data_IF_039639794882
#
_entry.id   IF_039639794882
#
_cell.length_a   1.000
_cell.length_b   1.000
_cell.length_c   1.000
_cell.angle_alpha   90.00
_cell.angle_beta   90.00
_cell.angle_gamma   90.00
#
_symmetry.space_group_name_H-M   'P 1'
#
loop_
_entity.id
_entity.type
_entity.pdbx_description
1 polymer ?
#
# COMPACT_ATOMS: atom_id res chain seq x y z
N UNK A 1 13.58 -28.44 20.40
CA UNK A 1 13.50 -28.36 18.95
C UNK A 1 13.47 -26.97 19.00
N UNK A 2 14.84 -26.09 18.46
CA UNK A 2 14.98 -24.56 18.47
C UNK A 2 13.77 -24.24 16.71
N UNK A 3 12.87 -23.39 17.04
CA UNK A 3 12.37 -22.78 16.19
C UNK A 3 13.63 -22.14 15.28
N UNK A 4 13.12 -21.92 13.98
CA UNK A 4 13.64 -21.08 13.35
C UNK A 4 14.01 -19.81 13.24
N UNK A 5 14.70 -19.12 13.96
CA UNK A 5 15.08 -17.78 13.71
C UNK A 5 15.19 -17.28 12.58
N UNK A 6 14.22 -16.54 12.15
CA UNK A 6 14.20 -16.04 11.00
C UNK A 6 14.80 -14.75 11.58
N UNK A 7 15.98 -14.35 11.33
CA UNK A 7 16.03 -12.94 11.43
C UNK A 7 16.45 -12.15 10.12
N UNK A 8 15.59 -11.17 10.00
CA UNK A 8 15.03 -10.63 9.21
C UNK A 8 15.98 -9.38 9.57
N UNK A 9 17.45 -9.58 8.86
CA UNK A 9 18.51 -8.39 9.22
C UNK A 9 18.32 -8.15 7.55
N UNK A 10 18.73 -6.38 7.43
CA UNK A 10 18.92 -5.98 6.33
C UNK A 10 18.15 -4.30 6.29
N UNK A 11 19.01 -3.61 4.94
CA UNK A 11 18.68 -2.26 4.89
C UNK A 11 16.67 -2.15 4.80
N UNK A 12 16.21 -3.05 4.60
CA UNK A 12 14.76 -2.91 4.21
C UNK A 12 13.87 -2.93 5.66
N UNK A 13 14.53 -3.82 6.65
CA UNK A 13 13.86 -4.09 7.94
C UNK A 13 14.08 -3.02 8.43
N UNK A 14 15.16 -1.88 8.67
CA UNK A 14 16.01 -0.58 9.38
C UNK A 14 15.16 0.38 8.93
N UNK A 15 15.08 0.58 7.91
CA UNK A 15 14.09 1.34 7.00
C UNK A 15 12.60 1.71 7.72
N UNK A 16 11.99 -0.39 7.29
CA UNK A 16 10.57 -0.08 7.90
C UNK A 16 10.93 0.16 9.43
N UNK A 17 11.41 -0.18 10.44
CA UNK A 17 11.71 -0.42 12.06
C UNK A 17 11.88 1.17 12.24
N UNK A 18 12.67 2.25 11.46
CA UNK A 18 12.10 3.70 11.20
C UNK A 18 10.82 4.06 11.00
N UNK A 19 10.03 3.52 10.37
CA UNK A 19 8.53 3.81 9.87
C UNK A 19 7.40 3.76 10.68
N UNK A 20 7.74 3.04 12.04
CA UNK A 20 7.33 2.47 13.02
C UNK A 20 6.16 3.30 13.27
N UNK A 21 6.67 3.94 14.21
CA UNK A 21 5.52 5.21 14.31
C UNK A 21 4.70 6.25 13.80
N UNK A 22 5.25 6.42 12.37
CA UNK A 22 4.11 7.08 11.43
C UNK A 22 2.91 5.62 11.39
N UNK A 23 3.62 4.45 10.57
CA UNK A 23 2.63 3.37 10.87
C UNK A 23 1.50 3.53 11.62
N UNK A 24 2.31 3.52 13.18
CA UNK A 24 0.78 3.33 13.94
C UNK A 24 0.48 4.86 14.50
N UNK A 25 0.73 6.00 14.16
CA UNK A 25 -0.44 7.20 14.23
C UNK A 25 -1.34 6.85 13.00
N UNK A 26 -0.62 6.57 12.08
CA UNK A 26 -1.72 6.21 10.65
C UNK A 26 -2.70 5.36 10.84
N UNK A 27 -2.43 4.40 11.11
CA UNK A 27 -3.46 3.16 11.82
C UNK A 27 -4.36 3.67 12.82
N UNK A 28 -3.68 4.20 13.74
CA UNK A 28 -4.97 4.80 15.27
C UNK A 28 -5.55 5.97 14.09
N UNK A 29 -5.39 6.92 13.52
CA UNK A 29 -6.08 7.40 12.89
C UNK A 29 -6.97 7.04 11.98
N UNK A 30 -7.44 5.91 11.09
CA UNK A 30 -7.78 5.44 10.71
C UNK A 30 -9.00 4.48 11.61
N UNK A 31 -8.36 4.36 12.39
CA UNK A 31 -9.10 3.60 14.02
C UNK A 31 -9.60 4.29 14.34
N UNK A 32 -9.54 5.68 14.95
CA UNK A 32 -10.30 6.47 15.22
C UNK A 32 -11.57 7.53 14.22
N UNK A 33 -11.71 6.60 12.98
CA UNK A 33 -12.80 7.21 12.31
C UNK A 33 -12.84 5.74 11.20
N UNK A 34 -13.57 4.94 12.47
CA UNK A 34 -14.29 3.74 11.48
C UNK A 34 -15.69 4.48 10.67
N UNK A 35 -15.65 3.49 9.86
CA UNK A 35 -16.45 3.50 8.64
C UNK A 35 -16.88 1.96 7.73
N UNK A 36 -18.06 1.80 7.47
CA UNK A 36 -18.34 0.64 6.69
C UNK A 36 -18.26 0.45 5.82
N UNK A 37 -17.72 -0.59 5.18
CA UNK A 37 -17.93 -1.28 3.86
C UNK A 37 -18.55 -0.53 2.61
N UNK A 38 -17.46 0.02 1.96
CA UNK A 38 -17.94 0.69 0.53
C UNK A 38 -18.95 2.45 1.20
N UNK A 39 -18.57 2.80 2.54
CA UNK A 39 -18.49 3.82 2.74
C UNK A 39 -17.35 4.91 3.38
N UNK A 40 -16.25 4.50 3.01
CA UNK A 40 -15.39 4.50 3.54
C UNK A 40 -14.44 6.10 3.04
N UNK A 41 -15.63 7.20 3.53
CA UNK A 41 -14.99 8.61 2.51
C UNK A 41 -13.76 8.56 3.09
N UNK A 42 -13.88 9.02 4.43
CA UNK A 42 -12.58 9.84 5.16
C UNK A 42 -11.28 8.55 5.09
N UNK A 43 -11.39 7.47 5.23
CA UNK A 43 -10.04 6.67 5.22
C UNK A 43 -9.50 6.61 3.61
N UNK A 44 -10.16 6.30 2.80
CA UNK A 44 -10.09 6.14 1.26
C UNK A 44 -9.29 7.94 0.75
N UNK A 45 -9.56 9.18 1.80
CA UNK A 45 -9.14 10.24 1.11
C UNK A 45 -7.91 10.14 1.94
N UNK A 46 -7.57 10.05 3.23
CA UNK A 46 -6.64 9.41 3.76
C UNK A 46 -5.48 8.41 3.34
N UNK A 47 -5.87 7.48 2.76
CA UNK A 47 -4.93 6.71 2.02
C UNK A 47 -4.81 7.34 0.85
N UNK A 48 -5.30 7.77 -0.15
CA UNK A 48 -5.08 8.80 -1.28
C UNK A 48 -3.79 9.78 -1.08
N UNK A 49 -4.20 10.51 -0.16
CA UNK A 49 -3.04 11.47 0.36
C UNK A 49 -1.75 10.75 0.68
N UNK A 50 -2.00 9.81 1.53
CA UNK A 50 -1.03 9.12 1.82
C UNK A 50 0.06 8.81 0.69
N UNK A 51 -0.38 7.80 -0.47
CA UNK A 51 0.30 7.12 -1.34
C UNK A 51 0.44 8.84 -2.05
N UNK A 52 0.13 9.82 -2.31
CA UNK A 52 0.46 11.13 -3.03
C UNK A 52 1.89 11.01 -2.12
N UNK A 53 1.46 11.41 -1.17
CA UNK A 53 2.59 11.91 -0.18
C UNK A 53 4.05 11.15 -0.64
N UNK A 54 4.21 9.49 -0.42
CA UNK A 54 5.42 9.07 -0.86
C UNK A 54 5.84 9.31 -2.23
N UNK A 55 4.60 9.38 -3.33
CA UNK A 55 5.26 9.43 -4.66
C UNK A 55 4.84 8.14 -5.79
N UNK A 56 4.13 7.95 -5.19
CA UNK A 56 3.32 7.01 -5.72
C UNK A 56 3.38 7.17 -7.88
N UNK A 57 3.42 6.65 -8.78
CA UNK A 57 3.47 7.41 -10.01
C UNK A 57 1.88 8.15 -10.54
N UNK A 58 1.02 7.05 -10.07
CA UNK A 58 -0.29 7.26 -9.97
C UNK A 58 -1.30 6.80 -8.76
N UNK A 59 -2.31 7.81 -8.72
CA UNK A 59 -3.60 7.41 -7.85
C UNK A 59 -5.09 6.90 -8.09
N UNK A 60 -5.61 6.11 -8.08
CA UNK A 60 -6.62 6.15 -8.87
C UNK A 60 -7.66 6.07 -7.57
N UNK A 61 -8.49 6.47 -7.74
CA UNK A 61 -9.80 6.81 -6.39
C UNK A 61 -11.21 6.46 -7.11
N UNK A 62 -12.15 6.27 -6.11
CA UNK A 62 -13.66 6.06 -6.50
C UNK A 62 -13.82 4.31 -7.27
N UNK A 63 -12.66 3.50 -7.43
CA UNK A 63 -12.69 1.91 -7.30
C UNK A 63 -13.42 1.46 -6.81
N UNK A 64 -14.97 0.71 -7.17
CA UNK A 64 -15.95 0.33 -6.69
C UNK A 64 -16.45 0.94 -5.77
N UNK A 65 -16.73 2.57 -5.30
CA UNK A 65 -17.59 3.37 -4.52
C UNK A 65 -16.02 4.12 -3.93
N UNK A 66 -15.22 3.49 -2.49
CA UNK A 66 -14.19 3.90 -1.82
C UNK A 66 -12.97 3.55 -1.94
N UNK A 67 -12.85 2.06 -3.02
CA UNK A 67 -11.40 1.74 -3.22
C UNK A 67 -10.41 2.97 -3.55
N UNK A 68 -9.24 2.39 -3.72
CA UNK A 68 -8.43 3.28 -3.98
C UNK A 68 -7.12 2.50 -4.44
N UNK A 69 -5.98 2.68 -5.28
CA UNK A 69 -5.13 2.26 -6.55
C UNK A 69 -4.18 2.72 -6.66
N UNK A 70 -2.74 2.56 -6.00
CA UNK A 70 -1.44 3.39 -6.29
C UNK A 70 -0.58 2.41 -7.55
N UNK A 71 -0.34 2.85 -8.44
CA UNK A 71 0.68 2.17 -9.43
C UNK A 71 1.79 3.03 -9.30
N UNK A 72 2.91 2.44 -9.43
CA UNK A 72 4.63 1.91 -8.88
C UNK A 72 4.47 1.63 -10.44
N UNK A 73 5.25 2.47 -11.14
CA UNK A 73 5.93 2.14 -12.73
C UNK A 73 7.55 1.50 -11.82
N UNK A 74 8.05 0.06 -12.21
CA UNK A 74 9.26 -0.74 -12.20
C UNK A 74 10.23 0.53 -12.85
N UNK A 75 11.20 1.04 -12.48
CA UNK A 75 12.30 2.04 -13.04
C UNK A 75 13.59 1.39 -13.67
N UNK A 76 13.64 -0.23 -13.28
CA UNK A 76 15.04 -0.88 -13.79
C UNK A 76 15.00 -0.86 -15.42
N UNK A 77 14.25 -0.80 -16.41
CA UNK A 77 14.08 -0.93 -17.76
C UNK A 77 12.98 0.47 -18.29
N UNK A 78 13.28 1.66 -18.28
CA UNK A 78 12.56 2.72 -18.44
C UNK A 78 12.33 2.72 -20.01
N UNK A 79 10.86 3.26 -19.60
CA UNK A 79 10.26 3.19 -21.06
C UNK A 79 9.76 1.58 -21.82
N UNK A 80 10.10 0.16 -20.92
CA UNK A 80 9.85 -0.74 -21.43
C UNK A 80 8.95 -1.00 -20.34
N UNK A 81 7.65 -1.89 -20.77
CA UNK A 81 7.40 -2.93 -19.76
C UNK A 81 7.65 -4.15 -19.95
N UNK A 82 7.77 -4.96 -18.32
CA UNK A 82 8.46 -6.10 -18.76
C UNK A 82 7.02 -7.30 -19.30
N UNK A 83 7.00 -7.89 -20.44
CA UNK A 83 5.70 -8.42 -20.90
C UNK A 83 6.08 -10.12 -20.63
N UNK A 84 5.15 -10.99 -20.28
CA UNK A 84 5.74 -12.20 -20.68
C UNK A 84 5.67 -12.95 -22.02
N UNK A 85 5.84 -14.06 -21.93
CA UNK A 85 5.80 -14.84 -23.24
C UNK A 85 4.65 -14.30 -24.26
N UNK A 86 3.46 -14.51 -23.74
CA UNK A 86 2.63 -14.07 -23.85
C UNK A 86 1.83 -12.28 -24.38
N UNK A 87 3.11 -11.71 -24.04
CA UNK A 87 3.14 -10.01 -24.42
C UNK A 87 1.90 -9.62 -23.46
N UNK A 88 1.52 -10.17 -22.30
CA UNK A 88 1.36 -9.35 -21.22
C UNK A 88 2.04 -8.71 -20.54
N UNK A 89 1.66 -7.38 -19.64
CA UNK A 89 2.59 -6.73 -18.65
C UNK A 89 2.64 -7.02 -17.26
N UNK A 90 3.66 -7.67 -17.04
CA UNK A 90 4.24 -8.00 -15.66
C UNK A 90 4.03 -6.95 -14.41
N UNK A 91 2.78 -7.61 -13.69
CA UNK A 91 2.84 -6.26 -12.37
C UNK A 91 2.73 -7.61 -11.17
N UNK A 92 3.22 -6.93 -10.05
CA UNK A 92 2.53 -7.33 -9.09
C UNK A 92 1.69 -6.90 -8.08
N UNK A 93 0.11 -7.05 -7.90
CA UNK A 93 -0.74 -6.81 -6.84
C UNK A 93 -0.44 -7.17 -5.70
N UNK A 94 -0.62 -6.13 -4.86
CA UNK A 94 -1.27 -6.16 -3.21
C UNK A 94 -2.47 -5.05 -2.97
N UNK A 95 -3.11 -6.01 -1.92
CA UNK A 95 -4.07 -5.56 -1.43
C UNK A 95 -4.32 -5.19 0.19
N UNK A 96 -5.09 -4.66 0.50
CA UNK A 96 -5.29 -4.25 2.08
C UNK A 96 -7.10 -3.76 1.97
N UNK A 97 -7.41 -4.67 3.08
CA UNK A 97 -8.78 -4.09 3.67
C UNK A 97 -8.59 -2.45 3.93
N UNK A 98 -9.49 -1.50 3.84
CA UNK A 98 -9.33 0.05 4.95
C UNK A 98 -10.40 0.06 6.07
N UNK A 99 -11.71 -0.68 5.70
CA UNK A 99 -12.47 -0.34 6.70
C UNK A 99 -11.81 -0.55 8.16
N UNK A 100 -12.42 0.15 8.60
CA UNK A 100 -12.02 -0.33 10.51
C UNK A 100 -13.56 -0.42 11.71
N UNK A 101 -13.73 -1.68 11.91
CA UNK A 101 -14.61 -1.70 13.22
C UNK A 101 -15.36 -0.48 14.25
N UNK A 102 -16.43 0.01 14.11
CA UNK A 102 -17.14 0.65 14.82
C UNK A 102 -16.72 0.53 16.60
#
# INVERSE_FOLDING_TARGET
MLAPRYRVHGPAFSRLSAMQSELTAFRRDLHAHPELGFEEVYTAGRVAAALRAVGVDEVHTGIGRTGVVGVIHGRANPGRWLTDAEGQIQAVGLRADMDALP
#
